data_IF_672862010048
#
_entry.id   IF_672862010048
#
_cell.length_a   1.000
_cell.length_b   1.000
_cell.length_c   1.000
_cell.angle_alpha   90.00
_cell.angle_beta   90.00
_cell.angle_gamma   90.00
#
_symmetry.space_group_name_H-M   'P 1'
#
loop_
_entity.id
_entity.type
_entity.pdbx_description
1 polymer ?
#
# COMPACT_ATOMS: atom_id res chain seq x y z
N UNK A 1 37.27 22.64 -43.80
CA UNK A 1 37.06 22.44 -42.25
C UNK A 1 38.32 21.91 -42.05
N UNK A 2 39.37 22.66 -40.78
CA UNK A 2 40.54 22.72 -40.39
C UNK A 2 40.48 21.63 -39.89
N UNK A 3 41.14 20.45 -39.75
CA UNK A 3 41.17 19.64 -39.01
C UNK A 3 41.65 19.52 -38.21
N UNK A 4 41.77 18.91 -36.77
CA UNK A 4 42.48 19.10 -35.54
C UNK A 4 44.16 18.86 -35.88
N UNK A 5 44.44 18.26 -37.33
CA UNK A 5 45.75 17.80 -37.64
C UNK A 5 46.52 18.97 -38.00
N UNK A 6 45.51 19.81 -38.47
CA UNK A 6 46.16 21.15 -39.53
C UNK A 6 46.19 22.70 -38.56
N UNK A 7 45.59 22.18 -37.05
CA UNK A 7 45.60 23.32 -36.10
C UNK A 7 46.69 23.14 -35.66
N UNK A 8 46.56 21.39 -35.52
CA UNK A 8 48.56 21.01 -34.84
C UNK A 8 49.54 21.49 -35.22
N UNK A 9 49.68 21.66 -36.88
CA UNK A 9 50.83 21.41 -37.68
C UNK A 9 51.25 23.47 -37.90
N UNK A 10 49.63 23.76 -37.64
CA UNK A 10 49.88 25.46 -37.71
C UNK A 10 50.49 25.99 -36.12
N UNK A 11 50.28 25.17 -35.49
CA UNK A 11 50.82 25.42 -33.66
C UNK A 11 52.26 25.30 -33.78
N UNK A 12 52.61 23.87 -34.43
CA UNK A 12 54.01 23.49 -34.29
C UNK A 12 54.72 24.57 -35.61
N UNK A 13 54.13 25.12 -36.72
CA UNK A 13 54.86 25.82 -37.87
C UNK A 13 54.91 27.72 -36.76
N UNK A 14 54.05 27.79 -35.79
CA UNK A 14 54.29 29.14 -35.04
C UNK A 14 55.09 29.05 -33.76
N UNK A 15 55.24 27.83 -32.98
CA UNK A 15 56.41 27.92 -31.91
C UNK A 15 58.06 28.15 -32.65
N UNK A 16 57.73 26.99 -34.25
CA UNK A 16 59.29 27.32 -34.35
C UNK A 16 59.42 28.73 -34.94
N UNK A 17 58.28 29.27 -35.88
CA UNK A 17 59.07 31.20 -35.84
C UNK A 17 58.89 31.63 -34.81
N UNK A 18 58.72 31.72 -33.39
CA UNK A 18 58.80 32.06 -32.39
C UNK A 18 60.43 32.08 -31.54
N UNK A 19 60.46 30.88 -31.58
CA UNK A 19 61.69 30.44 -31.76
C UNK A 19 63.08 31.24 -32.05
N UNK A 20 62.75 31.38 -33.53
CA UNK A 20 63.48 31.99 -34.44
C UNK A 20 63.41 33.47 -33.93
N UNK A 21 62.19 34.40 -33.59
CA UNK A 21 62.51 35.58 -33.25
C UNK A 21 62.96 35.72 -32.21
N UNK A 22 62.49 34.91 -31.25
CA UNK A 22 63.46 35.01 -29.81
C UNK A 22 64.84 34.80 -29.90
N UNK A 23 65.63 33.80 -30.73
CA UNK A 23 66.65 33.48 -30.79
C UNK A 23 67.27 34.68 -31.26
N UNK A 24 66.65 35.84 -31.91
CA UNK A 24 67.46 36.78 -32.76
C UNK A 24 67.67 37.99 -31.92
N UNK A 25 66.31 38.10 -30.91
CA UNK A 25 66.34 39.03 -30.24
C UNK A 25 67.32 38.95 -28.95
N UNK A 26 67.63 37.33 -28.53
CA UNK A 26 69.12 37.13 -27.73
C UNK A 26 70.52 37.61 -27.97
N UNK A 27 70.22 37.26 -29.61
CA UNK A 27 71.87 37.27 -30.18
C UNK A 27 71.98 38.45 -29.86
N UNK A 28 70.88 39.59 -30.33
CA UNK A 28 71.18 41.04 -30.14
C UNK A 28 71.16 41.68 -28.69
N UNK A 29 70.76 41.22 -27.85
CA UNK A 29 70.90 41.67 -26.35
C UNK A 29 72.16 41.18 -25.84
N UNK A 30 72.75 39.60 -26.53
CA UNK A 30 74.00 39.39 -26.18
C UNK A 30 75.34 40.29 -26.74
N UNK A 31 74.84 41.04 -27.55
CA UNK A 31 76.12 41.82 -28.44
C UNK A 31 76.57 40.78 -29.55
N UNK A 32 76.26 39.62 -30.11
CA UNK A 32 76.80 38.74 -31.26
C UNK A 32 76.14 39.27 -32.14
N UNK A 33 75.28 39.91 -32.37
CA UNK A 33 74.90 40.52 -33.81
C UNK A 33 74.17 41.58 -33.33
N UNK A 34 74.54 42.67 -34.00
CA UNK A 34 73.66 44.36 -33.63
C UNK A 34 72.54 44.67 -34.38
N UNK A 35 70.83 44.23 -34.12
CA UNK A 35 70.42 44.83 -35.25
C UNK A 35 69.92 46.37 -34.78
N UNK A 36 69.48 47.17 -36.37
CA UNK A 36 69.34 48.53 -35.94
C UNK A 36 67.59 48.57 -35.04
N UNK A 37 67.44 50.02 -34.49
CA UNK A 37 66.57 49.95 -33.74
C UNK A 37 65.06 49.46 -34.20
N UNK A 38 64.86 49.61 -35.64
CA UNK A 38 63.67 49.64 -36.22
C UNK A 38 63.66 48.19 -36.63
N UNK A 39 64.76 47.17 -36.64
CA UNK A 39 64.62 46.12 -37.33
C UNK A 39 64.55 45.25 -35.68
N UNK A 40 64.71 45.80 -34.65
CA UNK A 40 64.69 44.54 -33.21
C UNK A 40 63.07 45.65 -32.73
N UNK A 41 62.45 46.70 -32.86
CA UNK A 41 61.31 46.85 -32.56
C UNK A 41 60.07 46.28 -33.50
N UNK A 42 60.38 45.65 -35.06
CA UNK A 42 59.96 45.08 -35.73
C UNK A 42 59.94 43.64 -35.35
N UNK A 43 61.41 43.10 -34.83
CA UNK A 43 61.22 41.95 -34.13
C UNK A 43 60.36 41.39 -33.04
N UNK A 44 60.39 42.48 -32.42
CA UNK A 44 59.53 42.52 -30.86
C UNK A 44 57.92 42.44 -31.65
N UNK A 45 57.44 43.31 -32.56
CA UNK A 45 55.90 43.28 -32.81
C UNK A 45 55.63 42.44 -33.52
N UNK A 46 56.54 41.61 -34.42
CA UNK A 46 56.42 40.23 -35.09
C UNK A 46 56.12 39.17 -33.95
N UNK A 47 57.04 38.87 -32.86
CA UNK A 47 56.98 38.10 -31.43
C UNK A 47 55.45 38.66 -31.04
N UNK A 48 54.91 39.29 -31.06
CA UNK A 48 53.66 39.17 -29.98
C UNK A 48 52.57 38.91 -30.90
N UNK A 49 52.85 39.54 -32.17
CA UNK A 49 51.62 39.00 -33.04
C UNK A 49 51.79 37.29 -33.30
N UNK A 50 53.07 36.77 -32.80
CA UNK A 50 52.93 35.00 -33.00
C UNK A 50 52.66 34.23 -32.16
N UNK A 51 52.94 35.43 -30.69
CA UNK A 51 52.67 35.10 -29.61
C UNK A 51 50.86 34.59 -29.65
N UNK A 52 50.26 35.95 -29.99
CA UNK A 52 48.68 35.97 -29.96
C UNK A 52 48.20 35.06 -31.17
N UNK A 53 48.95 35.11 -31.92
CA UNK A 53 48.55 33.58 -32.88
C UNK A 53 48.32 32.33 -32.31
N UNK A 54 49.65 32.16 -31.66
CA UNK A 54 49.86 30.65 -30.71
C UNK A 54 48.48 30.26 -29.72
N UNK A 55 48.26 31.54 -29.07
CA UNK A 55 47.35 31.60 -28.20
C UNK A 55 46.19 31.26 -28.60
N UNK A 56 45.46 31.78 -29.85
CA UNK A 56 44.47 31.58 -30.67
C UNK A 56 43.76 30.19 -31.50
N UNK A 57 45.46 29.82 -31.65
CA UNK A 57 45.30 28.35 -32.27
C UNK A 57 45.18 27.09 -31.29
N UNK A 58 45.85 27.29 -29.94
CA UNK A 58 45.75 26.94 -28.79
C UNK A 58 44.45 26.35 -28.47
N UNK A 59 43.80 27.45 -28.22
CA UNK A 59 42.50 27.89 -27.71
C UNK A 59 41.30 26.80 -28.83
N UNK A 60 41.22 27.38 -30.03
CA UNK A 60 40.68 26.66 -31.36
C UNK A 60 40.78 25.08 -31.45
N UNK A 61 42.27 24.46 -30.71
CA UNK A 61 42.58 23.06 -30.35
C UNK A 61 41.70 22.42 -29.34
N UNK A 62 41.94 23.34 -28.51
CA UNK A 62 40.76 22.73 -26.79
C UNK A 62 39.56 22.73 -27.43
N UNK A 63 38.69 23.14 -27.98
CA UNK A 63 37.65 23.81 -28.79
C UNK A 63 37.46 22.42 -29.51
N UNK A 64 37.81 21.81 -30.53
CA UNK A 64 37.88 20.67 -31.39
C UNK A 64 37.92 19.54 -30.37
N UNK A 65 38.68 19.38 -29.32
CA UNK A 65 38.93 18.09 -28.68
C UNK A 65 37.84 17.72 -27.81
N UNK A 66 37.11 19.16 -26.78
CA UNK A 66 36.24 19.16 -26.52
C UNK A 66 34.51 18.80 -27.36
N UNK A 67 34.33 19.02 -28.33
CA UNK A 67 33.66 18.76 -29.68
C UNK A 67 33.52 17.09 -29.59
N UNK A 68 35.05 17.06 -30.09
CA UNK A 68 35.69 15.28 -30.21
C UNK A 68 34.92 14.48 -29.33
N UNK A 69 35.40 14.65 -27.76
CA UNK A 69 34.86 13.79 -26.60
C UNK A 69 32.91 14.08 -26.61
N UNK A 70 32.55 14.95 -26.50
CA UNK A 70 30.71 14.91 -26.71
C UNK A 70 30.23 14.16 -27.84
N UNK A 71 30.79 14.47 -28.85
CA UNK A 71 30.20 13.53 -29.93
C UNK A 71 30.55 12.05 -29.59
N UNK A 72 32.12 11.37 -28.71
CA UNK A 72 32.19 10.09 -28.56
C UNK A 72 31.17 9.74 -27.35
N UNK A 73 30.71 10.25 -26.54
CA UNK A 73 30.06 10.20 -25.67
C UNK A 73 28.16 10.16 -25.76
N UNK A 74 27.87 10.98 -27.07
CA UNK A 74 26.78 10.77 -27.46
C UNK A 74 26.74 9.50 -28.23
N UNK A 75 28.06 8.84 -28.90
CA UNK A 75 27.78 7.91 -29.57
C UNK A 75 27.61 6.73 -28.47
N UNK A 76 28.43 6.74 -27.64
CA UNK A 76 28.68 5.62 -26.35
C UNK A 76 27.16 5.73 -25.56
N UNK A 77 26.41 6.53 -25.28
CA UNK A 77 24.89 6.59 -24.55
C UNK A 77 23.91 6.29 -25.26
N UNK A 78 23.67 6.25 -26.84
CA UNK A 78 23.20 5.83 -28.07
C UNK A 78 23.49 3.91 -28.13
N UNK A 79 24.72 3.69 -27.93
CA UNK A 79 25.13 2.35 -28.41
C UNK A 79 24.31 1.66 -27.06
N UNK A 80 25.04 1.81 -25.72
CA UNK A 80 24.44 1.37 -24.40
C UNK A 80 22.42 1.25 -24.68
N UNK A 81 21.89 2.44 -24.97
CA UNK A 81 20.42 2.55 -25.22
C UNK A 81 20.38 1.40 -25.98
N UNK A 82 20.64 0.78 -27.15
CA UNK A 82 20.60 0.27 -28.14
C UNK A 82 20.80 -1.16 -27.52
N UNK A 83 21.51 -1.13 -26.63
CA UNK A 83 22.04 -2.68 -26.06
C UNK A 83 20.77 -3.11 -25.23
N UNK A 84 20.57 -2.18 -24.50
CA UNK A 84 19.27 -2.15 -23.36
C UNK A 84 18.43 -3.07 -24.08
N UNK A 85 17.42 -2.30 -25.23
CA UNK A 85 16.75 -2.68 -25.70
C UNK A 85 16.50 -3.96 -26.43
N UNK A 86 17.77 -4.93 -26.61
CA UNK A 86 17.80 -5.92 -27.24
C UNK A 86 17.92 -6.54 -25.92
N UNK A 87 18.12 -6.46 -24.92
CA UNK A 87 18.29 -7.02 -23.92
C UNK A 87 17.05 -7.66 -23.21
N UNK A 88 16.21 -6.29 -22.84
CA UNK A 88 14.91 -6.43 -22.69
C UNK A 88 13.87 -7.20 -24.04
N UNK A 89 14.31 -7.55 -25.46
CA UNK A 89 13.23 -7.81 -26.04
C UNK A 89 13.63 -9.40 -26.25
N UNK A 90 14.74 -10.01 -25.44
CA UNK A 90 15.09 -10.99 -24.80
C UNK A 90 14.81 -11.84 -23.30
N UNK A 91 14.41 -10.78 -22.85
CA UNK A 91 14.36 -11.26 -21.67
C UNK A 91 13.30 -11.76 -21.04
N UNK A 92 11.48 -11.95 -21.77
CA UNK A 92 10.85 -13.00 -21.42
C UNK A 92 11.25 -14.12 -21.52
N UNK A 93 12.20 -14.46 -22.59
CA UNK A 93 12.50 -16.07 -22.87
C UNK A 93 13.56 -16.36 -22.04
N UNK A 94 14.94 -15.65 -21.94
CA UNK A 94 15.68 -15.62 -20.83
C UNK A 94 14.96 -16.49 -19.05
N UNK A 95 14.43 -15.70 -18.55
CA UNK A 95 13.45 -15.51 -17.41
C UNK A 95 12.48 -16.94 -17.09
N UNK A 96 11.85 -17.17 -18.74
CA UNK A 96 11.04 -18.73 -18.84
C UNK A 96 12.14 -19.61 -19.13
N UNK A 97 13.49 -19.61 -19.71
CA UNK A 97 14.19 -20.78 -19.68
C UNK A 97 15.50 -21.26 -18.56
N UNK A 98 14.99 -20.01 -17.63
CA UNK A 98 15.94 -20.30 -16.42
C UNK A 98 15.77 -21.19 -15.06
N UNK A 99 16.38 -22.53 -15.03
CA UNK A 99 15.93 -23.55 -14.29
C UNK A 99 15.91 -23.01 -12.85
N UNK A 100 16.74 -22.16 -12.21
CA UNK A 100 16.81 -21.81 -10.88
C UNK A 100 15.64 -21.29 -10.63
N UNK A 101 15.19 -20.52 -11.20
CA UNK A 101 13.91 -19.24 -10.74
C UNK A 101 12.53 -20.47 -10.60
N UNK A 102 11.81 -20.29 -9.64
CA UNK A 102 10.59 -21.08 -9.31
C UNK A 102 9.50 -20.39 -10.22
N UNK A 103 8.59 -21.52 -10.79
CA UNK A 103 7.31 -21.13 -11.26
C UNK A 103 6.33 -20.09 -11.49
N UNK A 104 6.15 -19.94 -9.88
CA UNK A 104 5.42 -18.62 -9.05
C UNK A 104 6.45 -17.27 -9.41
N UNK A 105 7.73 -17.49 -8.81
CA UNK A 105 8.42 -15.89 -9.50
C UNK A 105 8.55 -15.61 -10.75
N UNK A 106 8.98 -16.77 -11.82
CA UNK A 106 8.22 -16.60 -13.29
C UNK A 106 7.29 -16.04 -13.56
N UNK A 107 6.01 -16.59 -13.03
CA UNK A 107 4.81 -16.09 -13.04
C UNK A 107 4.49 -14.35 -12.85
N UNK A 108 4.96 -14.36 -11.82
CA UNK A 108 4.91 -13.11 -11.23
C UNK A 108 5.68 -12.11 -12.12
N UNK A 109 7.26 -12.39 -12.23
CA UNK A 109 7.44 -11.39 -13.24
C UNK A 109 7.47 -11.02 -14.67
N UNK A 110 6.69 -11.83 -15.18
CA UNK A 110 5.98 -11.91 -15.84
C UNK A 110 5.19 -10.78 -16.19
N UNK A 111 4.02 -10.96 -15.23
CA UNK A 111 2.76 -9.53 -15.15
C UNK A 111 3.70 -8.73 -14.65
N UNK A 112 4.69 -8.32 -14.03
CA UNK A 112 5.42 -7.14 -13.56
C UNK A 112 5.84 -6.57 -15.09
N UNK A 113 6.55 -7.61 -16.27
CA UNK A 113 6.94 -7.04 -17.45
C UNK A 113 6.09 -6.60 -18.26
N UNK A 114 4.24 -7.34 -18.22
CA UNK A 114 3.31 -6.47 -18.89
C UNK A 114 2.85 -5.54 -18.19
N UNK A 115 2.68 -4.96 -17.32
CA UNK A 115 2.68 -3.54 -16.56
C UNK A 115 3.75 -2.88 -16.67
N UNK A 116 4.52 -3.35 -16.92
CA UNK A 116 5.70 -2.17 -16.89
C UNK A 116 5.68 -1.19 -18.57
N UNK A 117 5.91 -0.19 -17.87
CA UNK A 117 6.30 1.11 -19.58
C UNK A 117 7.66 0.73 -20.25
N UNK A 118 7.40 0.85 -21.14
CA UNK A 118 7.91 0.31 -22.25
C UNK A 118 9.62 1.17 -22.53
N UNK A 119 9.59 2.23 -21.71
CA UNK A 119 10.62 2.95 -21.04
C UNK A 119 11.79 3.11 -20.09
N UNK A 120 10.90 1.75 -19.20
CA UNK A 120 11.68 0.94 -18.07
C UNK A 120 12.50 -0.19 -17.85
N UNK A 121 13.11 -0.30 -17.94
CA UNK A 121 14.15 -1.77 -18.06
C UNK A 121 14.60 -2.30 -16.87
N UNK A 122 14.29 -3.10 -16.42
CA UNK A 122 14.77 -3.49 -15.16
C UNK A 122 15.88 -5.00 -15.46
N UNK A 123 17.22 -4.97 -14.80
CA UNK A 123 17.73 -6.33 -14.93
C UNK A 123 17.08 -7.73 -14.42
N UNK A 124 17.62 -8.57 -15.03
CA UNK A 124 16.79 -10.04 -14.26
C UNK A 124 16.63 -10.31 -13.01
N UNK A 125 18.12 -9.59 -12.03
CA UNK A 125 17.95 -9.77 -10.62
C UNK A 125 17.01 -8.73 -10.17
N UNK A 126 16.73 -7.95 -10.41
CA UNK A 126 15.95 -6.73 -10.11
C UNK A 126 14.39 -7.53 -9.91
N UNK A 127 14.54 -8.12 -11.12
CA UNK A 127 12.57 -8.60 -11.23
C UNK A 127 12.62 -9.66 -10.25
N UNK A 128 13.77 -10.33 -9.86
CA UNK A 128 13.74 -11.76 -8.93
C UNK A 128 12.99 -10.81 -7.68
N UNK A 129 14.36 -10.02 -7.32
CA UNK A 129 14.14 -9.18 -5.90
C UNK A 129 12.55 -8.60 -5.76
N UNK A 130 12.07 -8.11 -6.28
CA UNK A 130 11.06 -7.11 -7.04
C UNK A 130 9.32 -7.82 -6.83
N UNK A 131 9.42 -8.93 -7.89
CA UNK A 131 8.91 -10.89 -7.54
C UNK A 131 9.01 -11.45 -6.41
N UNK A 132 10.04 -11.45 -5.43
CA UNK A 132 10.30 -12.30 -4.38
C UNK A 132 9.92 -11.02 -3.65
N UNK A 133 9.97 -9.97 -2.99
CA UNK A 133 9.05 -9.12 -2.27
C UNK A 133 7.71 -9.06 -2.11
N UNK A 134 7.25 -8.90 -3.92
CA UNK A 134 5.68 -8.56 -4.07
C UNK A 134 5.07 -10.06 -3.50
N UNK A 135 5.82 -11.52 -3.63
CA UNK A 135 4.99 -12.83 -3.05
C UNK A 135 5.10 -12.54 -1.74
N UNK A 136 6.33 -12.10 -0.95
CA UNK A 136 6.29 -11.90 0.39
C UNK A 136 5.89 -10.93 0.75
N UNK A 137 5.17 -9.43 0.51
CA UNK A 137 4.32 -8.80 1.01
C UNK A 137 3.01 -8.88 0.83
N UNK A 138 2.87 -10.29 0.04
CA UNK A 138 1.64 -10.72 -0.36
C UNK A 138 0.37 -9.45 -0.60
N UNK A 139 0.63 -9.47 -1.90
CA UNK A 139 -0.43 -8.26 -2.88
C UNK A 139 -1.53 -9.39 -3.16
N UNK A 140 -2.05 -10.72 -3.13
CA UNK A 140 -2.33 -11.70 -3.39
C UNK A 140 -4.08 -11.89 -1.87
N UNK A 141 -3.32 -11.19 -1.13
CA UNK A 141 -4.34 -10.68 0.10
C UNK A 141 -5.39 -9.54 -0.13
N UNK A 142 -4.76 -8.71 -0.91
CA UNK A 142 -5.47 -7.80 -1.25
C UNK A 142 -6.78 -7.64 -2.83
N UNK A 143 -6.59 -9.31 -3.23
CA UNK A 143 -7.24 -9.45 -3.77
C UNK A 143 -8.56 -10.45 -3.10
N UNK A 144 -8.26 -11.09 -2.40
CA UNK A 144 -9.39 -11.89 -1.54
C UNK A 144 -9.90 -10.87 -0.60
N UNK A 145 -9.33 -9.80 -0.44
CA UNK A 145 -10.32 -9.06 0.02
C UNK A 145 -11.42 -8.27 -0.39
N UNK A 146 -10.54 -7.61 -1.43
CA UNK A 146 -11.43 -7.35 -2.71
C UNK A 146 -12.53 -8.21 -2.88
N UNK A 147 -12.53 -9.38 -3.46
CA UNK A 147 -13.47 -10.28 -3.78
C UNK A 147 -14.72 -10.47 -2.67
N UNK A 148 -14.11 -10.90 -1.16
CA UNK A 148 -14.59 -10.88 -0.12
C UNK A 148 -16.06 -9.34 0.23
N UNK A 149 -15.22 -8.12 0.13
CA UNK A 149 -16.05 -7.13 -0.16
C UNK A 149 -16.91 -7.19 -1.10
N UNK A 150 -16.70 -7.43 -2.47
CA UNK A 150 -17.25 -7.49 -3.65
C UNK A 150 -19.23 -8.49 -2.73
N UNK A 151 -18.58 -9.51 -2.14
CA UNK A 151 -19.66 -10.63 -2.55
C UNK A 151 -20.57 -9.69 -0.67
N UNK A 152 -19.73 -9.08 0.17
CA UNK A 152 -20.53 -8.45 1.68
C UNK A 152 -21.62 -7.68 0.50
N UNK A 153 -20.92 -6.56 -0.05
CA UNK A 153 -22.11 -5.61 -1.00
C UNK A 153 -23.04 -6.52 -1.48
N UNK A 154 -22.74 -7.18 -2.40
CA UNK A 154 -24.08 -8.20 -3.58
C UNK A 154 -24.95 -8.77 -2.32
N UNK A 155 -24.46 -9.55 -0.84
CA UNK A 155 -25.41 -9.73 -0.57
C UNK A 155 -25.97 -8.36 0.33
N UNK A 156 -25.78 -7.90 0.91
CA UNK A 156 -26.01 -6.37 1.49
C UNK A 156 -27.27 -6.02 0.62
N UNK A 157 -26.95 -5.49 -0.49
CA UNK A 157 -27.72 -5.05 -1.78
C UNK A 157 -28.86 -5.75 -1.62
N UNK A 158 -29.53 -7.63 -2.10
CA UNK A 158 -30.00 -8.35 -1.40
C UNK A 158 -30.99 -8.61 -0.48
N UNK A 159 -30.46 -8.36 0.68
CA UNK A 159 -30.89 -7.82 2.01
C UNK A 159 -31.72 -6.93 2.32
N UNK A 160 -31.20 -5.44 1.68
CA UNK A 160 -31.72 -4.53 1.90
C UNK A 160 -32.30 -3.79 1.10
N UNK A 161 -32.37 -4.56 -0.26
CA UNK A 161 -33.55 -3.73 -1.38
C UNK A 161 -34.95 -3.64 -1.21
N UNK A 162 -35.54 -4.02 -0.06
CA UNK A 162 -36.98 -4.12 -0.20
C UNK A 162 -37.21 -3.50 0.91
N UNK A 163 -36.41 -2.81 1.93
CA UNK A 163 -37.02 -2.48 3.39
C UNK A 163 -37.06 -1.33 3.14
N UNK A 164 -38.40 -0.91 3.47
CA UNK A 164 -38.22 0.44 3.83
C UNK A 164 -37.91 1.34 4.73
N UNK A 165 -36.59 2.51 4.32
CA UNK A 165 -35.61 3.12 5.31
C UNK A 165 -36.24 4.61 5.22
N UNK A 166 -37.57 5.09 4.73
CA UNK A 166 -37.92 6.83 4.31
C UNK A 166 -37.76 7.45 5.82
N UNK A 167 -37.85 6.22 7.28
CA UNK A 167 -38.20 7.06 8.20
C UNK A 167 -36.58 6.88 9.47
N UNK A 168 -35.50 6.31 8.62
CA UNK A 168 -34.35 6.05 9.25
C UNK A 168 -33.50 7.10 8.28
N UNK A 169 -33.22 8.37 10.11
CA UNK A 169 -32.67 9.19 9.87
C UNK A 169 -30.75 8.49 9.17
N UNK A 170 -30.40 9.49 8.48
CA UNK A 170 -28.74 8.92 7.88
C UNK A 170 -27.98 7.65 7.87
N UNK A 171 -29.60 7.05 6.93
CA UNK A 171 -29.28 5.73 6.29
C UNK A 171 -28.18 5.39 6.02
N UNK A 172 -27.92 6.15 4.56
CA UNK A 172 -26.66 5.73 3.86
C UNK A 172 -25.14 5.72 4.68
N UNK A 173 -25.05 6.48 5.89
CA UNK A 173 -24.06 6.36 7.03
C UNK A 173 -23.88 4.62 7.54
N UNK A 174 -25.35 4.66 8.04
CA UNK A 174 -25.53 3.11 8.58
C UNK A 174 -25.26 2.46 7.96
N UNK A 175 -25.52 1.87 6.77
CA UNK A 175 -25.29 1.01 5.30
C UNK A 175 -24.03 0.62 5.18
N UNK A 176 -22.99 2.17 5.29
CA UNK A 176 -21.94 1.91 4.78
C UNK A 176 -20.96 1.35 6.63
N UNK A 177 -21.52 2.21 7.26
CA UNK A 177 -21.09 1.07 8.50
C UNK A 177 -21.02 0.03 8.91
N UNK A 178 -22.38 -0.64 8.60
CA UNK A 178 -22.84 -1.90 8.69
C UNK A 178 -21.61 -2.83 7.43
N UNK A 179 -21.57 -2.87 6.46
CA UNK A 179 -20.41 -2.70 5.15
C UNK A 179 -18.85 -3.28 5.71
N UNK A 180 -18.53 -1.76 6.59
CA UNK A 180 -17.65 -1.96 7.19
C UNK A 180 -17.04 -2.89 8.49
N UNK A 181 -18.37 -2.96 9.56
CA UNK A 181 -17.85 -3.44 10.23
C UNK A 181 -18.43 -5.02 9.86
N UNK A 182 -18.89 -5.54 9.26
CA UNK A 182 -19.08 -6.69 8.61
C UNK A 182 -17.73 -7.43 7.93
N UNK A 183 -17.33 -6.50 6.95
CA UNK A 183 -15.77 -6.82 6.83
C UNK A 183 -14.76 -7.29 7.88
N UNK A 184 -14.84 -5.97 8.70
CA UNK A 184 -14.08 -6.41 10.11
C UNK A 184 -14.33 -7.70 10.68
N UNK A 185 -15.50 -7.58 10.85
CA UNK A 185 -15.90 -9.20 11.80
C UNK A 185 -15.96 -10.59 10.87
N UNK A 186 -15.75 -10.31 9.64
CA UNK A 186 -15.39 -11.45 8.72
C UNK A 186 -13.86 -11.68 9.04
N UNK A 187 -12.87 -10.74 9.11
CA UNK A 187 -11.41 -10.88 8.89
C UNK A 187 -10.97 -11.22 10.27
N UNK A 188 -11.88 -10.55 10.84
CA UNK A 188 -11.09 -10.99 12.94
C UNK A 188 -11.79 -12.87 12.84
N UNK A 189 -12.98 -12.91 12.69
CA UNK A 189 -13.02 -14.76 12.39
C UNK A 189 -11.94 -15.22 11.99
N UNK A 190 -11.71 -14.93 10.44
CA UNK A 190 -10.70 -15.95 9.65
C UNK A 190 -9.62 -15.56 10.76
N UNK A 191 -8.85 -14.36 10.59
CA UNK A 191 -7.75 -14.32 11.72
C UNK A 191 -7.97 -15.18 13.33
N UNK A 192 -8.95 -15.38 13.97
CA UNK A 192 -9.52 -16.11 15.06
C UNK A 192 -8.78 -17.69 14.28
N UNK A 193 -9.37 -18.21 13.52
CA UNK A 193 -9.28 -19.61 12.91
C UNK A 193 -8.36 -19.58 12.50
N UNK A 194 -7.66 -19.45 11.90
CA UNK A 194 -6.09 -19.13 11.18
C UNK A 194 -5.19 -19.16 12.81
N UNK A 195 -5.28 -18.74 13.43
CA UNK A 195 -4.31 -18.75 14.92
C UNK A 195 -5.03 -19.84 15.64
N UNK A 196 -6.26 -19.98 15.67
CA UNK A 196 -6.39 -21.43 15.94
C UNK A 196 -5.51 -22.79 15.55
N UNK A 197 -5.59 -23.05 14.20
CA UNK A 197 -5.47 -23.78 13.61
C UNK A 197 -3.90 -23.71 13.51
N UNK A 198 -3.04 -22.92 13.72
CA UNK A 198 -1.65 -22.62 14.01
C UNK A 198 -1.21 -23.64 15.03
N UNK A 199 -2.40 -23.33 16.20
CA UNK A 199 -2.14 -24.06 17.89
C UNK A 199 -2.79 -25.61 17.46
N UNK A 200 -2.94 -25.77 16.30
CA UNK A 200 -3.68 -27.22 16.11
C UNK A 200 -4.75 -27.42 17.04
N UNK A 201 -5.70 -26.58 17.42
CA UNK A 201 -6.68 -26.07 17.85
C UNK A 201 -7.70 -25.73 16.63
N UNK A 202 -9.46 -26.51 16.82
CA UNK A 202 -10.51 -25.97 16.28
C UNK A 202 -11.18 -24.96 17.01
N UNK A 203 -10.92 -23.39 16.57
CA UNK A 203 -12.23 -22.43 17.20
C UNK A 203 -13.79 -23.39 16.80
N UNK A 204 -14.00 -23.15 18.00
CA UNK A 204 -15.57 -23.71 18.21
C UNK A 204 -16.74 -22.63 17.51
N UNK A 205 -16.38 -21.09 17.28
CA UNK A 205 -17.33 -20.30 16.45
C UNK A 205 -17.64 -19.21 18.06
N UNK A 206 -17.96 -17.90 17.69
CA UNK A 206 -18.27 -16.94 18.63
C UNK A 206 -19.58 -17.51 19.71
N UNK A 207 -19.35 -17.47 21.15
CA UNK A 207 -20.73 -17.52 21.43
C UNK A 207 -21.89 -16.45 21.05
N UNK A 208 -23.05 -17.39 20.97
CA UNK A 208 -24.71 -16.81 21.22
C UNK A 208 -24.83 -15.04 21.86
N UNK A 209 -25.29 -14.38 21.38
CA UNK A 209 -25.82 -12.81 22.34
C UNK A 209 -27.19 -13.10 22.47
N UNK A 210 -27.43 -12.09 23.10
CA UNK A 210 -29.02 -12.08 23.73
C UNK A 210 -29.59 -10.61 23.37
N UNK A 211 -30.83 -10.22 22.51
CA UNK A 211 -30.85 -9.29 22.64
C UNK A 211 -31.43 -7.91 23.52
N UNK A 212 -31.91 -8.43 24.53
CA UNK A 212 -32.16 -7.75 25.78
C UNK A 212 -30.87 -7.06 26.08
N UNK A 213 -30.30 -7.65 26.22
CA UNK A 213 -28.39 -7.15 26.76
C UNK A 213 -28.31 -6.12 26.12
N UNK A 214 -28.74 -5.43 25.09
CA UNK A 214 -28.88 -4.33 23.76
C UNK A 214 -29.59 -3.36 24.16
N UNK A 215 -31.08 -3.72 24.42
CA UNK A 215 -32.05 -3.10 24.24
C UNK A 215 -32.65 -2.60 25.52
N UNK A 216 -32.24 -3.16 26.64
CA UNK A 216 -32.15 -2.73 27.92
C UNK A 216 -30.64 -2.17 28.79
N UNK A 217 -29.59 -1.54 27.49
CA UNK A 217 -28.34 -1.53 28.03
C UNK A 217 -28.33 -0.38 28.97
N UNK A 218 -28.87 0.76 28.68
CA UNK A 218 -28.85 1.89 29.23
C UNK A 218 -30.22 2.13 30.22
N UNK A 219 -30.75 1.01 30.74
CA UNK A 219 -32.18 1.19 32.51
C UNK A 219 -31.88 -0.22 33.04
N UNK A 220 -30.95 -1.12 32.49
CA UNK A 220 -30.44 -2.22 33.11
C UNK A 220 -29.25 -2.35 33.22
N UNK A 221 -28.77 -2.18 35.03
CA UNK A 221 -27.47 -2.75 35.06
C UNK A 221 -27.37 -4.23 34.67
N UNK A 222 -27.88 -5.14 34.59
CA UNK A 222 -28.23 -6.32 34.35
C UNK A 222 -27.83 -6.88 32.97
N UNK A 223 -28.47 -5.89 32.23
CA UNK A 223 -27.92 -5.98 30.52
C UNK A 223 -26.52 -6.18 30.48
N UNK A 224 -26.03 -4.34 30.89
CA UNK A 224 -25.04 -3.89 30.24
C UNK A 224 -23.66 -4.85 30.79
N UNK A 225 -23.89 -5.42 32.64
CA UNK A 225 -22.77 -6.07 33.21
C UNK A 225 -22.67 -7.54 31.76
N UNK A 226 -23.81 -7.97 31.64
CA UNK A 226 -24.04 -9.09 30.54
C UNK A 226 -23.52 -8.91 29.78
N UNK A 227 -23.13 -7.83 28.90
CA UNK A 227 -23.09 -7.52 27.78
C UNK A 227 -21.56 -7.48 27.87
N UNK A 228 -21.08 -6.80 29.09
CA UNK A 228 -19.72 -6.54 29.33
C UNK A 228 -18.63 -7.77 29.59
N UNK A 229 -19.76 -9.02 30.27
CA UNK A 229 -19.42 -9.96 30.69
C UNK A 229 -18.92 -11.13 28.91
N UNK A 230 -19.61 -11.29 28.73
CA UNK A 230 -20.13 -11.29 27.38
C UNK A 230 -18.81 -11.48 26.33
N UNK A 231 -18.48 -9.55 26.30
CA UNK A 231 -17.35 -9.08 25.68
C UNK A 231 -16.39 -9.56 26.37
N UNK A 232 -16.00 -9.65 27.65
CA UNK A 232 -14.62 -10.86 28.40
C UNK A 232 -14.16 -12.01 27.81
N UNK A 233 -15.56 -12.65 27.43
CA UNK A 233 -15.85 -13.94 26.87
C UNK A 233 -14.76 -13.92 25.51
N UNK A 234 -15.58 -13.20 24.90
CA UNK A 234 -15.60 -13.45 23.44
C UNK A 234 -13.08 -12.78 23.38
N UNK A 235 -12.79 -12.15 24.25
CA UNK A 235 -11.47 -11.59 24.73
C UNK A 235 -10.64 -12.72 24.98
N UNK A 236 -11.35 -13.40 25.29
CA UNK A 236 -10.02 -14.59 25.84
C UNK A 236 -10.11 -15.38 25.06
N UNK A 237 -10.57 -15.55 23.40
CA UNK A 237 -10.49 -16.30 22.49
C UNK A 237 -9.34 -15.68 21.50
N UNK A 238 -9.10 -13.98 22.35
CA UNK A 238 -8.05 -13.69 21.46
C UNK A 238 -6.26 -14.06 21.83
N UNK A 239 -5.79 -14.49 21.39
CA UNK A 239 -4.79 -14.76 21.44
C UNK A 239 -3.77 -13.61 21.32
N UNK A 240 -3.61 -13.07 20.39
CA UNK A 240 -2.53 -11.63 20.32
C UNK A 240 -3.28 -10.25 20.88
N UNK A 241 -2.44 -9.51 21.20
CA UNK A 241 -2.73 -7.89 21.73
C UNK A 241 -3.33 -7.73 20.06
N UNK A 242 -2.98 -7.45 19.64
CA UNK A 242 -3.82 -7.04 18.06
C UNK A 242 -5.40 -7.58 18.11
N UNK A 243 -5.44 -8.91 18.51
CA UNK A 243 -6.92 -9.12 18.02
C UNK A 243 -7.72 -8.80 18.84
N UNK A 244 -6.95 -8.40 20.40
CA UNK A 244 -7.66 -7.89 21.45
C UNK A 244 -8.41 -6.20 21.47
N UNK A 245 -7.14 -5.60 20.21
CA UNK A 245 -7.34 -4.28 20.18
C UNK A 245 -9.13 -4.20 18.68
N UNK A 246 -8.87 -5.14 17.68
CA UNK A 246 -9.74 -5.25 17.03
C UNK A 246 -10.79 -5.14 17.35
N UNK A 247 -11.06 -6.49 18.23
CA UNK A 247 -12.51 -7.08 18.95
C UNK A 247 -12.89 -6.22 20.08
N UNK A 248 -12.54 -4.90 20.33
CA UNK A 248 -12.58 -4.10 21.15
C UNK A 248 -13.59 -2.77 20.14
N UNK A 249 -12.78 -1.97 19.52
CA UNK A 249 -13.52 -2.24 17.87
C UNK A 249 -14.72 -2.36 17.24
N UNK A 250 -14.23 -3.32 17.04
CA UNK A 250 -15.96 -4.47 16.45
C UNK A 250 -16.63 -4.39 17.63
N UNK A 251 -16.33 -4.65 18.44
CA UNK A 251 -17.78 -4.59 19.59
C UNK A 251 -18.16 -3.53 20.02
N UNK A 252 -17.76 -2.54 19.78
CA UNK A 252 -18.12 -0.96 19.74
C UNK A 252 -18.85 -0.35 18.65
N UNK A 253 -19.00 -0.64 17.94
CA UNK A 253 -19.25 -0.04 16.76
C UNK A 253 -20.89 -1.40 16.43
N UNK A 254 -20.62 -2.59 16.69
CA UNK A 254 -21.75 -3.47 16.33
C UNK A 254 -22.66 -3.09 17.41
N UNK A 255 -22.15 -2.67 18.80
CA UNK A 255 -22.95 -2.06 20.20
C UNK A 255 -23.86 -0.69 19.57
N UNK A 256 -22.92 0.32 18.72
CA UNK A 256 -23.43 1.53 18.44
C UNK A 256 -24.68 1.18 16.93
N UNK A 257 -24.39 0.47 16.36
CA UNK A 257 -25.05 0.18 15.29
C UNK A 257 -26.66 -0.37 16.02
N UNK A 258 -26.54 -1.52 16.39
CA UNK A 258 -27.40 -2.19 16.92
C UNK A 258 -28.50 -1.22 17.85
N UNK A 259 -27.93 -0.42 18.57
CA UNK A 259 -28.48 0.85 19.54
C UNK A 259 -29.42 1.89 18.68
N UNK A 260 -28.69 2.37 17.34
CA UNK A 260 -29.42 3.20 16.79
C UNK A 260 -30.95 2.20 16.11
N UNK A 261 -29.83 1.43 16.20
CA UNK A 261 -31.34 0.40 15.00
C UNK A 261 -32.81 0.46 15.58
N UNK A 262 -31.84 -0.09 17.54
CA UNK A 262 -33.31 -0.75 18.12
C UNK A 262 -34.12 1.00 18.45
N UNK A 263 -33.33 2.06 18.61
CA UNK A 263 -33.92 3.06 18.61
C UNK A 263 -34.93 3.45 17.55
N UNK A 264 -35.44 2.93 16.40
CA UNK A 264 -36.95 2.82 15.15
C UNK A 264 -37.44 1.81 15.67
N UNK A 265 -37.27 1.08 16.93
CA UNK A 265 -38.57 0.23 16.89
C UNK A 265 -39.24 -0.15 16.29
N UNK A 266 -40.08 -1.08 15.69
CA UNK A 266 -41.18 -1.89 15.04
C UNK A 266 -40.56 -1.53 13.64
N UNK A 267 -40.55 -0.42 13.16
CA UNK A 267 -39.83 0.57 11.77
C UNK A 267 -38.61 -0.56 11.75
N UNK A 268 -37.64 -0.36 12.38
CA UNK A 268 -36.42 -1.14 12.58
C UNK A 268 -36.07 -2.51 11.98
N UNK A 269 -37.37 -2.95 12.64
CA UNK A 269 -37.03 -4.75 12.57
C UNK A 269 -36.94 -5.42 11.27
N UNK A 270 -37.34 -5.25 10.36
CA UNK A 270 -36.87 -5.78 8.76
C UNK A 270 -35.33 -5.16 8.46
N UNK A 271 -34.89 -3.81 8.73
CA UNK A 271 -33.57 -3.23 8.66
C UNK A 271 -32.35 -4.14 9.78
N UNK A 272 -33.10 -4.67 11.23
CA UNK A 272 -32.32 -4.99 12.03
C UNK A 272 -32.19 -6.62 11.69
N UNK A 273 -33.38 -7.17 10.74
CA UNK A 273 -33.12 -8.65 10.97
C UNK A 273 -32.15 -9.07 9.39
N UNK A 274 -31.93 -7.95 8.74
CA UNK A 274 -31.07 -7.62 7.77
C UNK A 274 -29.71 -7.76 7.62
N UNK A 275 -28.82 -6.94 8.90
CA UNK A 275 -27.79 -6.78 9.51
C UNK A 275 -27.54 -7.96 10.33
N UNK A 276 -28.30 -8.42 11.27
CA UNK A 276 -28.36 -9.66 11.80
C UNK A 276 -27.73 -10.99 10.72
N UNK A 277 -28.21 -11.25 9.48
CA UNK A 277 -28.23 -12.01 8.62
C UNK A 277 -27.17 -12.12 7.93
N UNK A 278 -26.64 -10.71 7.42
CA UNK A 278 -25.14 -10.09 7.20
C UNK A 278 -24.21 -10.99 7.75
N UNK A 279 -24.21 -10.13 9.38
CA UNK A 279 -23.39 -10.98 10.62
C UNK A 279 -23.17 -12.55 10.72
N UNK A 280 -24.48 -13.19 10.77
CA UNK A 280 -24.52 -14.30 10.56
C UNK A 280 -23.71 -15.19 9.75
N UNK A 281 -23.90 -14.96 8.62
CA UNK A 281 -23.20 -15.18 7.41
C UNK A 281 -21.62 -14.93 7.59
N UNK A 282 -21.10 -14.06 8.06
CA UNK A 282 -20.17 -13.40 7.70
C UNK A 282 -19.01 -13.77 9.24
N UNK A 283 -20.04 -13.47 10.14
CA UNK A 283 -18.99 -13.93 11.62
C UNK A 283 -19.78 -15.03 12.53
N UNK A 284 -20.47 -15.85 12.08
CA UNK A 284 -20.78 -16.85 12.53
C UNK A 284 -21.53 -16.66 14.03
N UNK A 285 -21.91 -15.14 14.16
CA UNK A 285 -22.22 -14.49 15.38
C UNK A 285 -24.02 -14.48 15.35
N UNK A 286 -25.10 -15.31 16.19
CA UNK A 286 -25.97 -16.05 16.23
C UNK A 286 -26.66 -15.39 17.52
N UNK A 287 -27.89 -15.01 17.67
CA UNK A 287 -28.66 -14.79 18.68
C UNK A 287 -29.34 -16.11 19.23
N UNK A 288 -29.47 -15.54 20.60
CA UNK A 288 -29.81 -17.04 21.71
C UNK A 288 -31.79 -17.05 20.84
N UNK A 289 -32.08 -17.80 20.84
CA UNK A 289 -33.62 -17.93 20.38
C UNK A 289 -34.90 -18.75 21.19
N UNK A 290 -33.74 -19.63 22.27
CA UNK A 290 -34.48 -20.24 23.09
C UNK A 290 -34.64 -20.02 24.38
N UNK A 291 -35.66 -19.98 25.15
CA UNK A 291 -36.18 -19.11 26.13
C UNK A 291 -35.87 -19.98 27.11
N UNK A 292 -35.59 -21.06 27.58
CA UNK A 292 -34.67 -22.20 28.39
C UNK A 292 -33.29 -21.55 28.64
N UNK A 293 -32.78 -21.70 27.13
CA UNK A 293 -31.44 -20.72 27.05
C UNK A 293 -31.07 -19.54 28.19
N UNK A 294 -31.94 -18.43 27.51
CA UNK A 294 -32.65 -16.97 28.11
C UNK A 294 -32.52 -16.63 29.86
N UNK A 295 -33.36 -18.08 29.46
CA UNK A 295 -34.05 -17.97 31.89
C UNK A 295 -32.34 -18.39 32.37
N UNK A 296 -31.92 -18.83 32.07
CA UNK A 296 -30.26 -19.98 32.94
C UNK A 296 -29.73 -19.04 32.73
N UNK A 297 -28.91 -18.14 31.74
CA UNK A 297 -28.11 -17.22 31.20
C UNK A 297 -28.40 -15.92 32.27
N UNK A 298 -30.29 -15.54 32.61
CA UNK A 298 -30.19 -14.74 33.11
C UNK A 298 -29.67 -15.01 34.83
N UNK A 299 -30.38 -16.25 35.12
CA UNK A 299 -30.37 -16.96 36.36
C UNK A 299 -28.76 -16.56 36.82
N UNK A 300 -27.98 -17.32 35.94
CA UNK A 300 -26.42 -16.64 36.12
C UNK A 300 -26.35 -15.38 36.52
N UNK A 301 -26.86 -14.58 35.72
CA UNK A 301 -25.85 -13.20 35.60
C UNK A 301 -26.75 -12.64 37.07
N UNK A 302 -27.85 -13.15 37.54
CA UNK A 302 -28.68 -11.97 38.65
C UNK A 302 -27.43 -12.72 39.46
N UNK A 303 -27.10 -14.17 40.00
CA UNK A 303 -26.20 -14.60 40.96
C UNK A 303 -24.75 -14.37 40.85
N UNK A 304 -24.31 -13.90 39.86
CA UNK A 304 -22.98 -13.15 39.77
C UNK A 304 -22.98 -11.95 40.25
N UNK A 305 -24.31 -10.77 39.86
CA UNK A 305 -24.17 -9.66 40.30
C UNK A 305 -24.60 -9.23 41.84
N UNK A 306 -25.20 -10.24 41.81
CA UNK A 306 -25.61 -10.11 43.67
C UNK A 306 -24.07 -10.42 44.99
N UNK A 307 -22.81 -10.35 43.91
CA UNK A 307 -21.43 -10.10 44.73
C UNK A 307 -21.27 -8.71 44.18
N UNK A 308 -21.74 -7.81 43.65
CA UNK A 308 -21.69 -6.55 43.48
C UNK A 308 -22.85 -5.91 44.27
N UNK A 309 -22.56 -4.79 44.84
CA UNK A 309 -23.55 -3.84 45.43
C UNK A 309 -24.20 -2.96 44.71
N UNK A 310 -25.57 -3.22 44.39
CA UNK A 310 -26.89 -2.65 43.76
C UNK A 310 -28.00 -2.29 44.72
N UNK A 311 -27.96 -1.12 45.69
CA UNK A 311 -29.16 -0.87 46.63
C UNK A 311 -30.12 0.14 45.92
N UNK A 312 -30.60 -0.28 44.09
CA UNK A 312 -31.35 0.76 43.39
C UNK A 312 -32.46 -0.77 42.94
N UNK A 313 -33.71 -0.30 43.34
CA UNK A 313 -34.69 -0.89 42.88
C UNK A 313 -35.03 -1.60 41.15
N UNK A 314 -34.70 -2.85 40.65
CA UNK A 314 -34.99 -3.13 39.14
C UNK A 314 -36.28 -2.80 38.53
N UNK A 315 -36.04 -2.22 37.75
CA UNK A 315 -37.18 -2.22 36.39
C UNK A 315 -37.20 -3.83 36.49
N UNK A 316 -38.81 -4.28 36.42
CA UNK A 316 -38.71 -5.74 35.63
C UNK A 316 -38.10 -5.90 34.30
N UNK A 317 -36.89 -6.40 33.96
CA UNK A 317 -36.89 -6.37 32.55
C UNK A 317 -37.65 -7.68 31.54
N UNK A 318 -37.59 -7.48 30.52
CA UNK A 318 -38.07 -8.41 29.92
C UNK A 318 -36.88 -9.01 29.02
N UNK A 319 -37.15 -10.08 29.16
CA UNK A 319 -36.16 -11.32 28.04
C UNK A 319 -36.39 -11.37 26.94
N UNK A 320 -37.99 -11.14 26.76
CA UNK A 320 -38.58 -11.49 25.43
C UNK A 320 -39.05 -10.34 24.62
N UNK A 321 -37.68 -9.36 24.29
CA UNK A 321 -38.05 -7.99 23.14
C UNK A 321 -38.91 -8.38 22.48
N UNK A 322 -39.01 -6.90 22.22
CA UNK A 322 -40.27 -7.08 21.05
C UNK A 322 -39.91 -7.67 19.40
N UNK A 323 -38.53 -6.99 19.46
CA UNK A 323 -37.69 -7.84 17.88
C UNK A 323 -37.21 -9.01 18.09
N UNK A 324 -37.29 -9.82 19.46
CA UNK A 324 -36.66 -11.22 19.52
C UNK A 324 -37.83 -12.11 18.87
N UNK A 325 -39.32 -11.42 19.07
CA UNK A 325 -40.82 -12.07 18.82
C UNK A 325 -40.66 -12.37 17.40
N UNK A 326 -40.60 -10.87 16.92
CA UNK A 326 -40.53 -10.82 15.41
C UNK A 326 -39.52 -11.56 14.63
N UNK A 327 -38.19 -11.54 15.20
CA UNK A 327 -37.22 -11.87 14.49
C UNK A 327 -37.58 -14.19 14.61
N UNK A 328 -38.58 -14.77 15.49
CA UNK A 328 -38.76 -15.67 15.48
C UNK A 328 -40.19 -15.57 14.84
N UNK A 329 -41.00 -15.22 14.88
CA UNK A 329 -42.21 -15.03 13.85
C UNK A 329 -41.48 -15.16 11.90
N UNK A 330 -40.57 -14.61 11.98
CA UNK A 330 -40.06 -14.43 10.74
C UNK A 330 -39.42 -15.38 10.56
N UNK A 331 -38.01 -15.92 10.55
CA UNK A 331 -38.01 -17.53 10.64
C UNK A 331 -38.68 -18.58 11.19
N UNK A 332 -40.54 -18.58 11.35
CA UNK A 332 -41.11 -19.56 10.96
C UNK A 332 -41.51 -19.39 9.97
N UNK A 333 -41.82 -18.22 9.11
CA UNK A 333 -41.96 -17.91 8.04
C UNK A 333 -41.23 -18.00 6.67
N UNK A 334 -39.94 -18.60 6.85
CA UNK A 334 -38.96 -19.02 5.75
C UNK A 334 -38.02 -20.45 6.08
N UNK A 335 -39.53 -21.14 7.28
CA UNK A 335 -39.01 -22.67 7.25
C UNK A 335 -40.55 -23.27 6.59
#
# INVERSE_FOLDING_TARGET
METLKDIEDFIDVTKKRIALFESKLKEHESGVSRMSAMAKASSETKLDEMLNLLQSYEAKRDELVKIDSEVLKKIEDEARLQELKIYALNQKKRILSNIEISDEIKKEILKTLDELPSNIIFRDEELIDLAEKSLQLNLREVDEHLKTIKKIKIDFDGLFKNIDTSDIKEIDFLNNQILVLTLQFHTFVENLNEAYKDENKKFAGLPKYEDWWIDEMWFSHLAYFSLLKWKKIIKKFCLTKLQKKSWNIIFANWVSIKDVVNGFGEKGYEYQFAFDSLILKYAQLNEELVDKNLENIEKFMTQETKKEDFSIKYAKHNRTTSYLLYKRERLKGLS
#
